data_IF_256148398252
#
_entry.id   IF_256148398252
#
_cell.length_a   1.000
_cell.length_b   1.000
_cell.length_c   1.000
_cell.angle_alpha   90.00
_cell.angle_beta   90.00
_cell.angle_gamma   90.00
#
_symmetry.space_group_name_H-M   'P 1'
#
loop_
_entity.id
_entity.type
_entity.pdbx_description
1 polymer ?
#
# COMPACT_ATOMS: atom_id res chain seq x y z
N UNK A 1 -31.01 46.17 42.97
CA UNK A 1 -31.38 45.27 42.61
C UNK A 1 -30.82 44.31 41.74
N UNK A 2 -29.18 43.73 41.79
CA UNK A 2 -29.01 43.40 40.53
C UNK A 2 -29.03 42.02 40.15
N UNK A 3 -29.05 42.06 38.51
CA UNK A 3 -29.61 40.52 37.97
C UNK A 3 -27.91 40.04 37.39
N UNK A 4 -27.97 39.37 37.75
CA UNK A 4 -27.01 38.16 37.57
C UNK A 4 -26.88 37.61 36.33
N UNK A 5 -25.95 38.25 35.39
CA UNK A 5 -26.11 37.40 33.95
C UNK A 5 -25.76 35.51 34.28
N UNK A 6 -26.61 35.44 33.22
CA UNK A 6 -26.19 34.06 33.42
C UNK A 6 -25.33 33.77 32.34
N UNK A 7 -23.67 33.23 32.21
CA UNK A 7 -22.70 32.89 31.07
C UNK A 7 -23.59 31.42 30.97
N UNK A 8 -24.06 31.30 29.58
CA UNK A 8 -24.22 29.84 29.00
C UNK A 8 -23.15 29.55 28.64
N UNK A 9 -22.92 28.47 29.11
CA UNK A 9 -21.80 27.29 29.13
C UNK A 9 -21.87 26.96 27.63
N UNK A 10 -21.48 27.49 26.50
CA UNK A 10 -21.73 27.01 24.98
C UNK A 10 -21.14 25.51 24.85
N UNK A 11 -21.69 24.75 25.12
CA UNK A 11 -21.12 22.89 24.60
C UNK A 11 -20.61 23.05 23.32
N UNK A 12 -19.16 22.47 23.18
CA UNK A 12 -18.21 22.52 22.42
C UNK A 12 -18.67 21.41 21.81
N UNK A 13 -19.54 21.36 20.38
CA UNK A 13 -19.95 20.36 19.78
C UNK A 13 -18.55 19.05 19.52
N UNK A 14 -18.17 17.64 19.96
CA UNK A 14 -16.82 17.39 19.72
C UNK A 14 -17.33 16.59 18.06
N UNK A 15 -16.52 17.31 17.24
CA UNK A 15 -16.51 17.10 15.86
C UNK A 15 -16.56 15.38 16.03
N UNK A 16 -17.47 14.84 15.66
CA UNK A 16 -17.05 13.16 15.45
C UNK A 16 -15.48 12.85 14.68
N UNK A 17 -14.81 12.31 15.18
CA UNK A 17 -13.39 12.11 13.77
C UNK A 17 -14.17 11.59 12.18
N UNK A 18 -13.41 12.36 11.37
CA UNK A 18 -13.88 11.91 9.97
C UNK A 18 -13.66 10.54 10.21
N UNK A 19 -12.65 9.79 10.61
CA UNK A 19 -12.39 8.23 11.18
C UNK A 19 -13.44 7.44 11.49
N UNK A 20 -14.44 7.85 11.93
CA UNK A 20 -15.51 7.04 12.14
C UNK A 20 -16.43 6.76 11.24
N UNK A 21 -16.39 7.59 9.82
CA UNK A 21 -17.16 7.59 8.97
C UNK A 21 -16.71 6.65 7.80
N UNK A 22 -15.48 6.79 7.68
CA UNK A 22 -14.45 5.90 6.93
C UNK A 22 -14.31 4.07 7.00
N UNK A 23 -14.24 4.15 8.33
CA UNK A 23 -14.32 3.26 9.21
C UNK A 23 -15.28 2.06 9.16
N UNK A 24 -17.23 2.69 9.32
CA UNK A 24 -18.13 2.38 9.00
C UNK A 24 -18.66 1.92 7.01
N UNK A 25 -18.05 2.62 6.35
CA UNK A 25 -17.97 2.65 4.97
C UNK A 25 -17.09 1.14 4.70
N UNK A 26 -16.38 0.92 5.36
CA UNK A 26 -15.16 0.38 5.03
C UNK A 26 -15.63 -1.23 5.30
N UNK A 27 -16.72 -1.36 5.99
CA UNK A 27 -17.02 -2.70 7.16
C UNK A 27 -17.71 -3.51 5.16
N UNK A 28 -18.89 -2.40 4.35
CA UNK A 28 -19.59 -3.41 3.64
C UNK A 28 -19.03 -2.71 2.52
N UNK A 29 -18.22 -2.22 1.86
CA UNK A 29 -17.51 -2.07 0.74
C UNK A 29 -16.86 -3.25 -0.25
N UNK A 30 -17.41 -3.34 -1.70
CA UNK A 30 -16.52 -4.08 -2.51
C UNK A 30 -15.40 -4.35 -2.59
N UNK A 31 -14.78 -4.59 -3.54
CA UNK A 31 -12.92 -4.79 -3.93
C UNK A 31 -13.16 -3.30 -4.32
N UNK A 32 -14.21 -3.36 -5.60
CA UNK A 32 -13.99 -1.85 -6.47
C UNK A 32 -14.31 -0.69 -5.58
N UNK A 33 -15.00 -0.84 -4.16
CA UNK A 33 -15.12 0.47 -3.67
C UNK A 33 -13.47 0.44 -2.69
N UNK A 34 -13.36 -0.76 -1.89
CA UNK A 34 -12.37 -0.53 -1.47
C UNK A 34 -10.33 -0.30 -2.41
N UNK A 35 -10.80 -0.25 -3.58
CA UNK A 35 -9.77 0.34 -4.40
C UNK A 35 -10.34 1.31 -4.83
N UNK A 36 -11.01 2.15 -4.75
CA UNK A 36 -11.16 3.16 -5.84
C UNK A 36 -10.72 4.23 -4.01
N UNK A 37 -11.10 3.87 -3.05
CA UNK A 37 -10.73 4.72 -1.48
C UNK A 37 -9.56 4.00 -1.43
N UNK A 38 -9.05 3.07 -1.60
CA UNK A 38 -7.62 3.30 -1.33
C UNK A 38 -6.67 3.73 -2.01
N UNK A 39 -6.95 4.34 -3.49
CA UNK A 39 -6.45 5.61 -4.51
C UNK A 39 -6.95 6.51 -4.47
N UNK A 40 -7.90 6.94 -3.81
CA UNK A 40 -8.47 8.67 -3.25
C UNK A 40 -7.40 8.63 -2.10
N UNK A 41 -7.25 7.72 -1.13
CA UNK A 41 -6.25 7.93 -0.16
C UNK A 41 -4.97 8.01 -0.08
N UNK A 42 -4.22 7.49 -1.15
CA UNK A 42 -3.07 7.57 -1.87
C UNK A 42 -2.57 8.82 -2.36
N UNK A 43 -3.62 9.29 -2.95
CA UNK A 43 -3.74 10.52 -3.79
C UNK A 43 -3.90 11.98 -2.40
N UNK A 44 -4.33 11.47 -1.34
CA UNK A 44 -4.41 12.44 -0.38
C UNK A 44 -3.55 11.89 1.07
N UNK A 45 -2.51 11.69 0.78
CA UNK A 45 -1.59 10.61 1.86
C UNK A 45 -0.70 12.12 3.13
N UNK A 46 -0.88 13.33 2.54
CA UNK A 46 -0.52 14.15 3.14
C UNK A 46 -1.26 14.67 4.22
N UNK A 47 -2.85 13.61 4.36
CA UNK A 47 -3.66 13.98 5.78
C UNK A 47 -3.36 13.40 6.90
N UNK A 48 -3.61 13.85 7.48
CA UNK A 48 -3.06 13.07 9.14
C UNK A 48 -4.38 11.78 9.09
N UNK A 49 -3.77 10.73 9.31
CA UNK A 49 -4.62 9.40 8.95
C UNK A 49 -5.09 8.70 8.02
N UNK A 50 -4.80 9.36 6.94
CA UNK A 50 -4.75 8.37 5.60
C UNK A 50 -3.62 7.32 5.67
N UNK A 51 -2.70 6.95 6.13
CA UNK A 51 -1.74 5.96 6.77
C UNK A 51 -2.59 4.82 7.27
N UNK A 52 -3.47 5.02 7.96
CA UNK A 52 -3.95 4.07 8.97
C UNK A 52 -5.50 3.67 8.26
N UNK A 53 -5.95 4.18 7.25
CA UNK A 53 -7.43 4.03 6.14
C UNK A 53 -6.19 3.38 4.80
N UNK A 54 -5.04 3.51 4.27
CA UNK A 54 -4.54 2.77 3.37
C UNK A 54 -4.15 1.33 3.87
N UNK A 55 -3.75 1.43 5.08
CA UNK A 55 -3.16 -0.02 5.41
C UNK A 55 -4.57 -1.01 5.57
N UNK A 56 -5.38 -0.18 6.22
CA UNK A 56 -7.03 -1.33 6.21
C UNK A 56 -7.72 -1.47 4.79
N UNK A 57 -7.80 -0.63 4.31
CA UNK A 57 -7.96 -0.77 2.31
C UNK A 57 -7.41 -2.01 2.24
N UNK A 58 -5.65 -2.13 2.04
CA UNK A 58 -5.24 -2.82 1.86
C UNK A 58 -4.72 -4.57 2.20
N UNK A 59 -5.63 -4.33 3.31
CA UNK A 59 -5.39 -5.65 4.63
C UNK A 59 -7.23 -5.91 4.08
N UNK A 60 -8.37 -5.34 3.41
CA UNK A 60 -9.01 -6.00 3.35
C UNK A 60 -9.56 -6.45 2.24
N UNK A 61 -8.45 -5.67 0.58
CA UNK A 61 -8.52 -6.25 -0.14
C UNK A 61 -7.79 -7.67 -0.68
N UNK A 62 -6.98 -7.94 0.47
CA UNK A 62 -6.13 -8.97 0.35
C UNK A 62 -6.52 -10.50 0.13
N UNK A 63 -8.02 -11.08 0.58
CA UNK A 63 -8.87 -11.69 -0.26
C UNK A 63 -9.56 -11.52 -1.36
N UNK A 64 -9.72 -10.56 -2.07
CA UNK A 64 -9.76 -10.31 -3.20
C UNK A 64 -9.06 -10.49 -4.37
N UNK A 65 -7.96 -10.64 -3.96
CA UNK A 65 -6.50 -10.64 -5.19
C UNK A 65 -7.04 -12.35 -5.78
N UNK A 66 -7.78 -12.75 -5.92
CA UNK A 66 -8.61 -13.73 -6.92
C UNK A 66 -8.47 -13.20 -8.45
N UNK A 67 -8.65 -11.61 -8.50
CA UNK A 67 -8.53 -10.56 -9.83
C UNK A 67 -7.70 -9.59 -9.87
N UNK A 68 -6.37 -9.90 -9.56
CA UNK A 68 -5.59 -8.95 -9.47
C UNK A 68 -5.18 -7.42 -10.43
N UNK A 69 -5.56 -7.63 -11.68
CA UNK A 69 -5.38 -6.47 -12.23
C UNK A 69 -5.71 -5.20 -11.62
N UNK A 70 -6.18 -4.85 -11.28
CA UNK A 70 -6.20 -3.32 -10.27
C UNK A 70 -5.24 -3.08 -9.38
N UNK A 71 -4.90 -3.52 -8.47
CA UNK A 71 -3.80 -3.90 -7.76
C UNK A 71 -2.43 -3.78 -8.41
N UNK A 72 -2.03 -4.70 -9.38
CA UNK A 72 -0.92 -4.44 -9.44
C UNK A 72 -0.55 -3.25 -10.09
N UNK A 73 -1.29 -2.30 -10.83
CA UNK A 73 -1.43 -0.75 -11.12
C UNK A 73 -0.72 0.42 -10.27
N UNK A 74 -1.13 -0.21 -9.08
CA UNK A 74 -0.52 0.07 -8.12
C UNK A 74 0.94 0.40 -7.15
N UNK A 75 1.16 -1.01 -7.57
CA UNK A 75 2.11 -1.41 -7.19
C UNK A 75 3.75 -0.95 -7.28
N UNK A 76 3.78 0.00 -8.35
CA UNK A 76 5.14 0.53 -8.37
C UNK A 76 4.83 2.06 -8.10
N UNK A 77 3.71 2.63 -7.90
CA UNK A 77 3.54 4.06 -7.09
C UNK A 77 3.76 3.38 -5.39
N UNK A 78 3.24 2.48 -5.13
CA UNK A 78 2.97 1.83 -3.25
C UNK A 78 4.42 1.52 -2.73
N UNK A 79 5.01 1.04 -4.06
CA UNK A 79 6.39 0.50 -3.74
C UNK A 79 7.32 1.52 -3.68
N UNK A 80 7.46 2.59 -3.57
CA UNK A 80 8.22 4.17 -3.99
C UNK A 80 7.44 4.82 -2.99
N UNK A 81 6.48 4.72 -2.25
CA UNK A 81 6.05 5.10 -0.94
C UNK A 81 7.30 5.72 -0.29
N UNK A 82 6.82 7.03 0.31
CA UNK A 82 7.83 7.45 1.67
C UNK A 82 7.08 6.69 2.51
N UNK A 83 6.87 6.24 2.69
CA UNK A 83 5.48 5.76 3.87
C UNK A 83 6.68 4.31 4.09
N UNK A 84 6.96 4.29 5.22
CA UNK A 84 7.52 2.41 5.15
C UNK A 84 6.18 1.59 5.57
N UNK A 85 5.27 1.96 6.18
CA UNK A 85 4.29 1.21 6.36
C UNK A 85 3.63 0.42 5.02
N UNK A 86 3.48 1.62 4.06
CA UNK A 86 3.12 1.17 2.84
C UNK A 86 3.96 0.44 1.73
N UNK A 87 5.01 0.89 2.06
CA UNK A 87 6.44 0.31 1.09
C UNK A 87 6.91 -1.05 1.61
N UNK A 88 6.70 -1.36 2.79
CA UNK A 88 6.78 -2.88 2.93
C UNK A 88 5.45 -3.89 2.78
N UNK A 89 4.22 -3.07 3.45
CA UNK A 89 3.03 -3.45 2.90
C UNK A 89 2.68 -4.37 1.08
N UNK A 90 3.47 -2.96 0.41
CA UNK A 90 2.92 -3.69 -1.12
C UNK A 90 3.95 -4.76 -1.07
N UNK A 91 5.52 -4.81 -0.78
CA UNK A 91 6.46 -5.63 -1.11
C UNK A 91 6.09 -6.84 -0.79
N UNK A 92 4.96 -7.05 0.69
CA UNK A 92 4.72 -8.03 1.21
C UNK A 92 3.21 -8.28 0.08
N UNK A 93 2.41 -8.01 -0.89
CA UNK A 93 1.88 -8.15 -1.52
C UNK A 93 2.09 -8.62 -2.95
N UNK A 94 3.31 -7.57 -2.99
CA UNK A 94 4.08 -8.79 -4.34
C UNK A 94 4.47 -10.27 -4.54
N UNK A 95 5.05 -10.45 -2.96
CA UNK A 95 5.46 -11.86 -2.46
C UNK A 95 4.14 -12.56 -2.78
N UNK A 96 3.23 -12.38 -1.56
CA UNK A 96 2.04 -13.08 -1.81
C UNK A 96 1.64 -13.66 -3.15
N UNK A 97 1.65 -12.41 -3.98
CA UNK A 97 1.04 -12.66 -5.38
C UNK A 97 2.05 -13.88 -6.15
N UNK A 98 2.86 -13.13 -5.88
CA UNK A 98 4.17 -14.37 -6.28
C UNK A 98 4.29 -15.65 -6.31
N UNK A 99 3.72 -15.96 -5.30
CA UNK A 99 3.50 -17.41 -4.66
C UNK A 99 1.63 -17.75 -5.07
N UNK A 100 1.32 -16.95 -5.48
CA UNK A 100 -0.54 -17.17 -5.68
C UNK A 100 -0.31 -18.34 -6.52
N UNK A 101 0.04 -18.13 -8.17
CA UNK A 101 0.29 -18.66 -9.38
C UNK A 101 1.27 -18.25 -10.17
N UNK A 102 1.81 -19.14 -11.05
CA UNK A 102 2.88 -18.61 -12.02
C UNK A 102 2.59 -18.06 -12.38
N UNK A 103 1.87 -17.69 -13.31
CA UNK A 103 0.62 -16.82 -14.10
C UNK A 103 1.13 -15.43 -13.21
N UNK A 104 0.88 -15.08 -12.07
CA UNK A 104 0.76 -13.79 -11.54
C UNK A 104 2.16 -14.00 -11.27
N UNK A 105 2.93 -14.51 -10.73
CA UNK A 105 4.62 -14.63 -10.65
C UNK A 105 4.81 -13.31 -12.25
N UNK A 106 5.03 -14.40 -13.20
CA UNK A 106 5.24 -13.77 -14.48
C UNK A 106 5.16 -12.31 -15.21
N UNK A 107 3.89 -12.32 -14.86
CA UNK A 107 3.00 -10.72 -14.81
C UNK A 107 3.46 -9.69 -13.64
N UNK A 108 4.01 -10.34 -12.53
CA UNK A 108 4.46 -9.52 -11.80
C UNK A 108 6.33 -9.21 -12.41
N UNK A 109 6.58 -10.10 -12.80
CA UNK A 109 8.20 -10.18 -12.93
C UNK A 109 8.02 -9.02 -14.68
N UNK A 110 7.18 -9.23 -15.43
CA UNK A 110 7.54 -8.50 -16.32
C UNK A 110 6.86 -7.01 -16.77
N UNK A 111 6.18 -6.54 -15.12
CA UNK A 111 6.27 -5.67 -14.97
C UNK A 111 7.53 -4.84 -14.55
N UNK A 112 8.25 -4.00 -15.68
CA UNK A 112 9.38 -3.43 -15.20
C UNK A 112 9.68 -2.39 -14.26
N UNK A 113 8.28 -1.54 -13.84
CA UNK A 113 8.27 -0.97 -12.73
C UNK A 113 7.70 -1.30 -11.46
N UNK A 114 7.21 -2.09 -11.21
CA UNK A 114 7.23 -3.38 -10.27
C UNK A 114 8.97 -3.68 -9.69
N UNK A 115 9.24 -4.47 -10.86
CA UNK A 115 11.02 -4.85 -10.64
C UNK A 115 11.91 -3.73 -9.99
N UNK A 116 11.92 -2.45 -11.04
CA UNK A 116 12.65 -1.44 -10.41
C UNK A 116 12.27 -0.76 -9.35
N UNK A 117 11.28 -0.93 -8.48
CA UNK A 117 10.85 -1.17 -7.36
C UNK A 117 10.79 -1.47 -6.65
N UNK A 118 11.35 -2.63 -6.49
CA UNK A 118 11.51 -3.77 -5.52
C UNK A 118 13.30 -3.56 -5.24
N UNK A 119 14.01 -3.20 -6.23
CA UNK A 119 15.59 -3.50 -6.45
C UNK A 119 15.75 -1.54 -5.73
N UNK A 120 14.97 -0.66 -6.14
CA UNK A 120 15.41 0.96 -5.79
C UNK A 120 15.08 0.70 -4.01
N UNK A 121 14.05 -0.49 -3.32
CA UNK A 121 13.63 -0.26 -1.98
C UNK A 121 14.88 -1.07 -1.27
N UNK A 122 15.61 -2.36 -1.86
CA UNK A 122 16.72 -2.71 -1.95
C UNK A 122 17.66 -1.90 -1.42
N UNK A 123 18.39 -1.26 -2.79
CA UNK A 123 19.26 -0.20 -2.67
C UNK A 123 19.19 1.29 -1.97
N UNK A 124 17.86 1.86 -1.90
CA UNK A 124 17.79 3.23 -1.11
C UNK A 124 17.08 3.38 0.05
N UNK A 125 16.53 1.90 1.00
CA UNK A 125 15.86 2.02 1.65
C UNK A 125 16.63 1.93 3.01
N UNK A 126 16.58 3.09 3.77
CA UNK A 126 17.26 2.45 5.51
C UNK A 126 16.43 1.82 6.70
N UNK A 127 15.23 1.53 5.78
CA UNK A 127 14.28 1.07 7.05
C UNK A 127 14.06 -0.26 7.21
N UNK A 128 14.73 -1.16 8.27
CA UNK A 128 14.61 -2.30 8.52
C UNK A 128 13.29 -3.20 7.75
N UNK A 129 12.07 -2.48 8.06
CA UNK A 129 11.07 -3.36 7.70
C UNK A 129 10.75 -3.48 6.47
N UNK A 130 10.97 -2.58 5.29
CA UNK A 130 11.00 -2.16 4.36
C UNK A 130 11.70 -3.50 3.68
N UNK A 131 13.25 -3.07 3.74
CA UNK A 131 14.58 -4.42 3.69
C UNK A 131 13.84 -5.53 3.58
N UNK A 132 13.31 -5.91 4.81
CA UNK A 132 12.35 -7.58 4.91
C UNK A 132 12.12 -7.50 4.15
N UNK A 133 11.05 -6.89 4.13
CA UNK A 133 9.57 -7.21 3.51
C UNK A 133 9.66 -7.34 1.87
N UNK A 134 11.10 -5.89 1.15
CA UNK A 134 11.46 -6.46 -0.24
C UNK A 134 12.42 -7.92 -0.48
N UNK A 135 13.27 -7.93 0.83
CA UNK A 135 13.87 -9.46 0.35
C UNK A 135 13.13 -10.04 0.38
N UNK A 136 12.07 -10.40 1.08
CA UNK A 136 11.29 -11.61 0.73
C UNK A 136 10.25 -11.74 -0.11
N UNK A 137 9.62 -10.45 -0.91
CA UNK A 137 9.12 -10.74 -2.18
C UNK A 137 10.25 -11.11 -3.15
N UNK A 138 11.22 -10.70 -3.30
CA UNK A 138 12.10 -10.79 -4.23
C UNK A 138 12.73 -12.51 -4.20
N UNK A 139 12.85 -12.68 -2.82
CA UNK A 139 12.70 -14.71 -2.65
C UNK A 139 11.32 -15.26 -3.54
N UNK A 140 10.18 -14.65 -3.14
CA UNK A 140 9.36 -15.54 -4.00
C UNK A 140 9.04 -15.11 -4.68
N UNK A 141 9.26 -14.17 -5.47
CA UNK A 141 9.24 -14.11 -6.99
C UNK A 141 10.14 -14.56 -7.98
N UNK A 142 11.43 -14.37 -7.05
CA UNK A 142 12.82 -15.87 -7.97
C UNK A 142 12.32 -16.89 -8.18
N UNK A 143 11.45 -17.64 -7.71
CA UNK A 143 10.56 -19.07 -7.76
C UNK A 143 10.72 -19.33 -9.39
N UNK A 144 10.57 -18.13 -10.06
CA UNK A 144 10.52 -18.90 -11.84
C UNK A 144 11.94 -18.10 -12.21
N UNK A 145 12.14 -18.91 -13.65
CA UNK A 145 13.48 -18.31 -14.35
C UNK A 145 13.04 -17.09 -14.89
N UNK A 146 11.76 -16.63 -15.55
CA UNK A 146 11.36 -15.44 -15.99
C UNK A 146 11.59 -14.50 -15.11
N UNK A 147 10.95 -14.44 -13.93
CA UNK A 147 11.44 -13.42 -12.88
C UNK A 147 12.96 -13.23 -12.50
N UNK A 148 13.65 -14.14 -12.43
CA UNK A 148 15.09 -14.21 -12.13
C UNK A 148 16.01 -13.79 -13.24
N UNK A 149 15.62 -13.72 -14.34
CA UNK A 149 16.17 -12.90 -15.62
C UNK A 149 15.54 -11.48 -15.73
N UNK A 150 14.43 -11.00 -15.11
CA UNK A 150 13.90 -9.70 -14.85
C UNK A 150 14.85 -8.82 -13.99
N UNK A 151 14.59 -9.92 -12.55
CA UNK A 151 15.49 -9.16 -11.56
C UNK A 151 16.94 -9.15 -11.88
N UNK A 152 17.75 -9.72 -12.73
CA UNK A 152 18.88 -9.55 -12.68
C UNK A 152 19.28 -8.10 -13.99
N UNK A 153 17.81 -8.14 -14.91
CA UNK A 153 18.05 -7.34 -16.12
C UNK A 153 18.07 -5.70 -15.44
N UNK A 154 17.27 -5.73 -14.22
CA UNK A 154 17.20 -4.51 -13.59
C UNK A 154 18.06 -3.85 -12.25
N UNK A 155 18.32 -5.51 -11.95
CA UNK A 155 19.48 -4.64 -10.95
C UNK A 155 20.98 -4.50 -11.66
N UNK A 156 21.01 -4.75 -12.77
CA UNK A 156 22.38 -4.35 -13.70
C UNK A 156 22.18 -2.73 -14.40
N UNK A 157 20.57 -3.07 -14.54
CA UNK A 157 20.26 -1.29 -15.04
C UNK A 157 20.76 -0.11 -13.58
N UNK A 158 20.56 -0.80 -12.30
CA UNK A 158 20.17 0.10 -11.11
C UNK A 158 22.05 0.70 -10.54
N UNK A 159 23.12 -0.49 -11.22
CA UNK A 159 24.46 -0.41 -10.79
C UNK A 159 25.10 0.54 -11.94
N UNK A 160 24.14 0.90 -13.02
CA UNK A 160 24.48 1.99 -14.02
C UNK A 160 24.22 2.98 -13.61
N UNK A 161 23.26 3.55 -13.35
CA UNK A 161 22.44 4.24 -12.92
C UNK A 161 23.44 5.59 -11.54
#
# INVERSE_FOLDING_TARGET
MERRERKSRGRKRKRKPENFFSYLQLQHADADTIFALLLAAIFNSQRPGSFSFIKKCITKLRPSFLNPNPILSLLPFLLTSKSAAIASLSAEIVGSLSLYSLELNEQIALDSEIVKGLVLALASSKKRRVLMATCNAVLDISTTPVARQCLLRFSTLESLM
#
